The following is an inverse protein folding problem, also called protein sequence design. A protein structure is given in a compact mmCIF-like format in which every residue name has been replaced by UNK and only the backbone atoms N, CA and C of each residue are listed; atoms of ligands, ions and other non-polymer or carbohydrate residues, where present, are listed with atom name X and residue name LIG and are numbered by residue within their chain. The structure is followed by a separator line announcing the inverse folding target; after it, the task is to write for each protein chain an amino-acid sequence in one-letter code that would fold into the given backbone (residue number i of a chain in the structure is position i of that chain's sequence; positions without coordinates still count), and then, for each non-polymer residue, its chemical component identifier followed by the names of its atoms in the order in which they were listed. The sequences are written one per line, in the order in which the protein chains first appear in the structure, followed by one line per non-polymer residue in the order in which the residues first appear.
data_IF_530761749390
#
_entry.id   IF_530761749390
#
_cell.length_a   1.000
_cell.length_b   1.000
_cell.length_c   1.000
_cell.angle_alpha   90.00
_cell.angle_beta   90.00
_cell.angle_gamma   90.00
#
_symmetry.space_group_name_H-M   'P 1'
#
loop_
_entity.id
_entity.type
_entity.pdbx_description
1 polymer ?
#
# COMPACT_ATOMS: atom_id res chain seq x y z
N UNK A 1 3.18 -17.59 22.68
CA UNK A 1 3.76 -16.57 22.06
C UNK A 1 2.83 -16.37 21.00
N UNK A 2 2.30 -15.04 20.49
CA UNK A 2 1.83 -14.12 19.57
C UNK A 2 2.43 -14.17 18.39
N UNK A 3 1.56 -14.66 17.67
CA UNK A 3 2.20 -14.83 15.84
C UNK A 3 1.51 -13.53 15.76
N UNK A 4 2.08 -12.43 15.52
CA UNK A 4 1.65 -11.29 14.65
C UNK A 4 1.91 -11.59 13.11
N UNK A 5 1.07 -12.56 12.62
CA UNK A 5 1.23 -12.48 11.09
C UNK A 5 0.74 -10.89 10.29
N UNK A 6 2.08 -10.40 9.85
CA UNK A 6 1.88 -9.28 8.91
C UNK A 6 1.00 -9.35 7.73
N UNK A 7 -0.37 -8.60 7.26
CA UNK A 7 -0.89 -9.31 6.28
C UNK A 7 -0.31 -9.08 4.71
N UNK A 8 0.37 -9.90 4.32
CA UNK A 8 0.64 -9.84 3.02
C UNK A 8 -0.20 -9.47 1.69
N UNK A 9 -0.22 -8.48 1.11
CA UNK A 9 -0.97 -7.83 0.29
C UNK A 9 -0.02 -8.08 -1.17
N UNK A 10 1.26 -8.57 -1.44
CA UNK A 10 1.93 -8.64 -2.49
C UNK A 10 1.33 -8.58 -3.98
N UNK A 11 1.01 -8.02 -4.81
CA UNK A 11 0.68 -8.36 -6.48
C UNK A 11 -0.91 -7.98 -6.01
N UNK A 12 -1.40 -7.62 -5.04
CA UNK A 12 -2.68 -7.03 -5.17
C UNK A 12 -3.28 -5.59 -5.65
N UNK A 13 -4.30 -5.88 -5.90
CA UNK A 13 -4.73 -4.40 -6.92
C UNK A 13 -5.62 -3.82 -5.60
N UNK A 14 -5.63 -2.73 -5.14
CA UNK A 14 -6.16 -1.89 -4.02
C UNK A 14 -6.68 -0.27 -4.62
N UNK A 15 -6.40 -0.47 -6.24
CA UNK A 15 -7.52 0.66 -6.67
C UNK A 15 -8.72 1.19 -6.22
N UNK A 16 -8.95 2.54 -5.91
CA UNK A 16 -10.05 2.73 -5.61
C UNK A 16 -10.19 2.44 -3.95
N UNK A 17 -10.18 1.41 -3.56
CA UNK A 17 -10.29 0.71 -2.26
C UNK A 17 -10.17 1.92 -1.34
N UNK A 18 -11.62 2.05 -0.33
CA UNK A 18 -11.72 2.75 0.92
C UNK A 18 -10.53 2.19 2.16
N UNK A 19 -9.54 2.75 2.00
CA UNK A 19 -8.43 2.10 3.33
C UNK A 19 -8.44 3.50 4.56
N UNK A 20 -10.00 4.20 4.51
CA UNK A 20 -10.15 5.00 5.96
C UNK A 20 -9.56 3.94 7.31
N UNK A 21 -8.48 4.33 8.22
CA UNK A 21 -8.12 3.67 9.47
C UNK A 21 -7.55 1.92 9.18
N UNK A 22 -7.16 2.05 7.99
CA UNK A 22 -6.47 0.89 7.05
C UNK A 22 -5.23 0.87 8.01
N UNK A 23 -4.34 0.16 8.92
CA UNK A 23 -3.60 -0.32 9.38
C UNK A 23 -2.10 -1.58 8.14
N UNK A 24 -1.15 -0.47 7.09
CA UNK A 24 -1.03 -0.78 6.64
C UNK A 24 0.46 -0.91 7.01
N UNK A 25 1.03 -0.65 8.21
CA UNK A 25 2.57 -0.13 9.01
C UNK A 25 3.26 -1.79 8.57
N UNK A 26 2.76 -2.48 9.25
CA UNK A 26 3.23 -3.87 8.60
C UNK A 26 3.12 -4.72 7.94
N UNK A 27 2.22 -4.46 6.49
CA UNK A 27 1.75 -5.69 5.83
C UNK A 27 3.20 -5.23 4.99
N UNK A 28 3.19 -6.29 3.80
CA UNK A 28 3.72 -6.62 2.81
C UNK A 28 2.95 -6.01 1.95
N UNK A 29 3.79 -5.73 1.28
CA UNK A 29 2.54 -4.46 -0.36
C UNK A 29 3.92 -4.83 -1.14
N UNK A 30 4.82 -5.37 -1.47
CA UNK A 30 5.64 -5.46 -2.91
C UNK A 30 4.55 -5.59 -4.20
N UNK A 31 5.00 -4.92 -4.67
CA UNK A 31 4.00 -4.55 -6.38
C UNK A 31 2.13 -4.65 -6.13
N UNK A 32 2.32 -3.98 -5.17
CA UNK A 32 0.64 -3.99 -4.76
C UNK A 32 0.48 -2.10 -5.20
N UNK A 33 -0.90 -2.39 -5.83
CA UNK A 33 -1.14 -1.43 -6.92
C UNK A 33 -2.11 -0.50 -5.93
N UNK A 34 -1.81 0.85 -6.18
CA UNK A 34 -2.83 1.78 -5.05
C UNK A 34 -2.94 2.80 -6.05
N UNK A 35 -3.90 3.77 -6.62
CA UNK A 35 -4.72 5.19 -6.76
C UNK A 35 -5.79 4.76 -6.74
N UNK A 36 -6.10 6.33 -6.67
CA UNK A 36 -7.53 6.91 -5.85
C UNK A 36 -8.25 6.60 -4.76
N UNK A 37 -6.93 6.34 -3.61
CA UNK A 37 -7.04 5.93 -2.19
C UNK A 37 -7.64 6.63 -1.60
N UNK A 38 -9.18 6.90 -0.49
CA UNK A 38 -9.36 7.22 0.71
C UNK A 38 -8.32 6.55 1.68
N UNK A 39 -8.12 7.70 2.62
CA UNK A 39 -7.75 7.30 3.59
C UNK A 39 -6.00 7.28 3.51
N UNK A 40 -5.27 7.14 2.24
CA UNK A 40 -3.50 7.43 2.30
C UNK A 40 -3.41 8.70 2.03
N UNK A 41 -2.65 9.68 3.03
CA UNK A 41 -1.89 10.65 2.79
C UNK A 41 -0.60 10.53 2.77
N UNK A 42 0.10 11.77 2.06
CA UNK A 42 1.71 11.89 1.44
C UNK A 42 2.95 10.73 2.58
N UNK A 43 2.66 10.73 3.14
CA UNK A 43 3.21 9.67 4.67
C UNK A 43 3.35 8.85 4.12
N UNK A 44 2.20 8.45 4.68
CA UNK A 44 1.62 6.85 4.26
C UNK A 44 2.50 6.32 3.07
N UNK A 45 2.06 6.93 1.79
CA UNK A 45 2.11 7.23 0.40
C UNK A 45 3.67 6.60 -0.01
N UNK A 46 4.24 7.88 0.63
CA UNK A 46 5.71 7.60 0.67
C UNK A 46 6.54 6.42 1.07
N UNK A 47 5.75 6.13 2.28
CA UNK A 47 6.42 4.41 3.23
C UNK A 47 6.05 3.29 2.28
N UNK A 48 4.97 3.35 1.71
CA UNK A 48 4.32 2.28 0.77
C UNK A 48 5.18 2.11 -0.72
N UNK A 49 5.47 3.26 -1.09
CA UNK A 49 6.47 3.46 -2.65
C UNK A 49 8.11 2.66 -1.92
N UNK A 50 8.24 2.81 -1.11
CA UNK A 50 9.71 2.72 -0.20
C UNK A 50 9.57 1.37 -0.30
N UNK A 51 8.67 0.62 -0.09
CA UNK A 51 8.51 -0.94 0.74
C UNK A 51 7.81 -1.65 -1.06
N UNK A 52 7.88 -1.01 -2.04
CA UNK A 52 7.16 -1.37 -3.52
C UNK A 52 6.09 -1.27 -3.50
N UNK A 53 5.47 -0.83 -3.68
CA UNK A 53 4.13 -0.30 -3.84
C UNK A 53 3.98 0.14 -4.98
N UNK A 54 3.40 0.18 -5.88
CA UNK A 54 3.15 0.92 -6.97
C UNK A 54 1.32 2.05 -7.25
N UNK A 55 2.04 3.32 -7.56
CA UNK A 55 0.60 4.22 -7.35
C UNK A 55 0.64 4.86 -8.78
N UNK A 56 -0.46 5.11 -9.21
CA UNK A 56 -0.78 5.50 -10.95
C UNK A 56 -0.73 6.86 -10.91
N UNK A 57 -0.49 7.50 -9.90
CA UNK A 57 -0.06 8.97 -10.23
C UNK A 57 1.83 9.42 -10.25
N UNK A 58 1.66 8.11 -9.86
CA UNK A 58 3.48 8.14 -9.85
C UNK A 58 3.32 7.59 -11.26
N UNK A 59 4.07 8.52 -11.76
CA UNK A 59 4.91 7.99 -13.64
C UNK A 59 5.74 6.85 -13.62
N UNK A 60 5.41 5.76 -12.96
CA UNK A 60 6.33 4.68 -12.98
C UNK A 60 7.53 5.06 -14.69
N UNK A 61 8.27 5.55 -13.55
CA UNK A 61 9.74 5.87 -14.28
C UNK A 61 9.81 4.25 -15.18
N UNK A 62 9.74 4.71 -16.66
CA UNK A 62 9.21 3.34 -17.70
C UNK A 62 11.00 2.40 -17.72
#
# INVERSE_FOLDING_TARGET
MPFFSSADLSDANLKSADLTNAQLSRAIVDNTQFGDNSGIDESMKGDLIKRGAMFEDVPGDS
#
